data_IF_762319044942
#
_entry.id   IF_762319044942
#
_cell.length_a   1.000
_cell.length_b   1.000
_cell.length_c   1.000
_cell.angle_alpha   90.00
_cell.angle_beta   90.00
_cell.angle_gamma   90.00
#
_symmetry.space_group_name_H-M   'P 1'
#
loop_
_entity.id
_entity.type
_entity.pdbx_description
1 polymer ?
#
# COMPACT_ATOMS: atom_id res chain seq x y z
N UNK A 1 7.07 11.25 6.46
CA UNK A 1 5.87 11.51 7.52
C UNK A 1 4.70 10.55 7.04
N UNK A 2 4.43 9.53 7.52
CA UNK A 2 3.48 8.66 7.27
C UNK A 2 2.02 9.46 7.13
N UNK A 3 1.98 9.91 7.89
CA UNK A 3 0.54 10.78 8.05
C UNK A 3 0.42 12.26 7.50
N UNK A 4 1.54 12.89 6.45
CA UNK A 4 1.12 13.83 5.32
C UNK A 4 -0.14 14.35 4.48
N UNK A 5 -1.10 15.14 5.00
CA UNK A 5 -1.90 14.93 4.14
C UNK A 5 -2.39 13.80 3.46
N UNK A 6 -3.53 13.03 4.65
CA UNK A 6 -4.28 12.05 3.60
C UNK A 6 -5.57 12.45 3.01
N UNK A 7 -5.54 11.89 1.97
CA UNK A 7 -7.34 11.91 1.14
C UNK A 7 -7.87 11.05 1.00
N UNK A 8 -9.24 10.37 0.94
CA UNK A 8 -9.79 9.36 0.74
C UNK A 8 -10.86 9.39 -0.60
N UNK A 9 -10.92 8.44 -1.27
CA UNK A 9 -12.51 8.52 -1.92
C UNK A 9 -12.64 6.76 -2.77
N UNK A 10 -13.47 6.92 -3.25
CA UNK A 10 -14.84 6.13 -3.86
C UNK A 10 -14.61 6.01 -5.42
N UNK A 11 -14.37 4.81 -6.00
CA UNK A 11 -14.42 5.06 -7.79
C UNK A 11 -14.66 3.40 -7.87
N UNK A 12 -14.83 3.20 -9.55
CA UNK A 12 -15.64 2.04 -10.06
C UNK A 12 -13.91 1.80 -11.02
N UNK A 13 -12.86 2.79 -11.18
CA UNK A 13 -12.21 2.40 -11.75
C UNK A 13 -11.08 1.16 -11.89
N UNK A 14 -10.99 0.13 -12.43
CA UNK A 14 -9.87 -1.02 -12.43
C UNK A 14 -8.97 -0.79 -12.50
N UNK A 15 -8.14 0.21 -12.94
CA UNK A 15 -6.79 0.61 -13.40
C UNK A 15 -5.81 1.40 -12.12
N UNK A 16 -6.96 1.99 -10.99
CA UNK A 16 -6.05 2.17 -10.25
C UNK A 16 -5.43 1.50 -8.95
N UNK A 17 -4.23 1.78 -9.23
CA UNK A 17 -3.09 0.69 -8.01
C UNK A 17 -2.30 1.92 -7.46
N UNK A 18 -2.05 0.95 -5.72
CA UNK A 18 -0.91 1.77 -5.09
C UNK A 18 0.07 2.35 -6.23
N UNK A 19 0.86 3.08 -5.84
CA UNK A 19 1.98 3.99 -6.62
C UNK A 19 1.74 4.83 -7.52
N UNK A 20 0.54 4.57 -8.07
CA UNK A 20 -0.27 5.30 -9.26
C UNK A 20 -0.02 7.15 -8.83
N UNK A 21 -0.10 8.02 -9.60
CA UNK A 21 -0.65 9.66 -9.49
C UNK A 21 -1.86 9.47 -10.43
N UNK A 22 -2.96 10.27 -10.23
CA UNK A 22 -3.57 11.17 -11.36
C UNK A 22 -3.75 12.04 -10.59
N UNK A 23 -4.37 13.19 -11.38
CA UNK A 23 -4.82 14.85 -11.19
C UNK A 23 -6.64 14.48 -11.09
N UNK A 24 -6.53 15.25 -9.74
CA UNK A 24 -7.99 15.32 -9.76
C UNK A 24 -8.65 16.78 -10.08
N UNK A 25 -9.42 16.56 -10.84
CA UNK A 25 -10.53 17.68 -11.65
C UNK A 25 -11.94 17.78 -10.95
N UNK A 26 -12.66 19.11 -11.59
CA UNK A 26 -14.03 19.04 -11.07
C UNK A 26 -14.74 18.77 -10.06
N UNK A 27 -13.58 19.20 -8.69
CA UNK A 27 -14.06 18.97 -7.53
C UNK A 27 -14.24 20.44 -6.69
N UNK A 28 -15.04 20.45 -6.08
CA UNK A 28 -15.88 21.76 -5.60
C UNK A 28 -14.94 22.68 -5.30
N UNK A 29 -13.91 22.22 -4.06
CA UNK A 29 -12.50 23.04 -3.96
C UNK A 29 -12.06 22.42 -5.22
N UNK A 30 -11.43 24.09 -5.73
CA UNK A 30 -10.54 24.33 -6.26
C UNK A 30 -8.97 23.81 -5.60
N UNK A 31 -9.00 24.20 -4.65
CA UNK A 31 -7.43 23.44 -3.70
C UNK A 31 -7.19 21.69 -3.96
N UNK A 32 -7.70 21.09 -4.14
CA UNK A 32 -8.00 19.53 -4.15
C UNK A 32 -8.14 19.13 -5.74
N UNK A 33 -7.84 20.45 -6.60
CA UNK A 33 -7.78 19.94 -8.06
C UNK A 33 -6.10 19.90 -8.39
N UNK A 34 -5.72 18.72 -7.77
CA UNK A 34 -4.18 18.39 -7.74
C UNK A 34 -3.70 17.53 -8.22
N UNK A 35 -2.72 16.78 -8.68
CA UNK A 35 -2.12 15.25 -8.71
C UNK A 35 -1.88 15.48 -7.26
N UNK A 36 -2.85 13.37 -7.55
CA UNK A 36 -3.00 13.20 -6.02
C UNK A 36 -2.02 11.11 -6.41
N UNK A 37 -1.61 10.99 -5.43
CA UNK A 37 -0.95 9.61 -5.36
C UNK A 37 -1.73 8.48 -4.52
N UNK A 38 -2.25 7.27 -5.19
CA UNK A 38 -2.21 6.09 -4.16
C UNK A 38 -1.81 5.57 -3.33
N UNK A 39 -1.78 5.30 -1.88
CA UNK A 39 -0.95 4.61 -1.24
C UNK A 39 -1.49 4.07 -0.90
N UNK A 40 -3.10 3.56 -1.13
CA UNK A 40 -3.81 2.42 -0.74
C UNK A 40 -4.70 2.21 -1.52
N UNK A 41 -5.16 1.17 -1.90
CA UNK A 41 -6.63 0.95 -2.38
C UNK A 41 -7.23 -0.98 -2.18
N UNK A 42 -8.69 -0.95 -1.73
CA UNK A 42 -9.00 -1.70 -1.98
C UNK A 42 -10.12 -1.73 -2.97
N UNK A 43 -9.97 -3.25 -3.65
CA UNK A 43 -10.90 -3.20 -5.04
C UNK A 43 -12.05 -4.49 -4.61
N UNK A 44 -13.14 -3.76 -4.92
CA UNK A 44 -14.35 -5.22 -4.37
C UNK A 44 -15.57 -5.45 -5.55
N UNK A 45 -15.40 -6.41 -5.99
CA UNK A 45 -16.22 -7.01 -7.58
C UNK A 45 -17.43 -8.27 -6.71
N UNK A 46 -18.33 -7.67 -7.20
CA UNK A 46 -19.73 -8.79 -7.54
C UNK A 46 -20.04 -9.32 -8.71
N UNK A 47 -19.90 -10.50 -9.17
CA UNK A 47 -20.43 -10.98 -10.51
C UNK A 47 -21.72 -11.90 -10.27
N UNK A 48 -22.75 -11.70 -10.12
CA UNK A 48 -23.95 -12.68 -10.17
C UNK A 48 -24.04 -13.28 -11.14
N UNK A 49 -23.53 -13.17 -12.38
CA UNK A 49 -24.14 -14.00 -13.50
C UNK A 49 -23.25 -15.73 -13.52
N UNK A 50 -22.34 -15.33 -12.51
CA UNK A 50 -21.41 -16.67 -12.45
C UNK A 50 -22.20 -18.01 -11.83
N UNK A 51 -23.32 -17.49 -10.84
CA UNK A 51 -24.48 -17.84 -9.90
C UNK A 51 -25.64 -18.70 -11.12
N UNK A 52 -25.25 -19.87 -11.70
CA UNK A 52 -25.99 -20.42 -12.53
C UNK A 52 -27.70 -20.15 -11.81
N UNK A 53 -27.90 -20.19 -10.83
CA UNK A 53 -28.80 -20.46 -10.17
C UNK A 53 -29.89 -19.24 -9.78
N UNK A 54 -29.24 -17.70 -9.96
CA UNK A 54 -30.12 -16.79 -9.45
C UNK A 54 -29.16 -15.57 -10.43
N UNK A 55 -29.56 -16.10 -11.70
CA UNK A 55 -29.06 -15.51 -13.23
C UNK A 55 -30.43 -14.23 -13.25
N UNK A 56 -30.63 -13.40 -12.23
CA UNK A 56 -32.02 -12.46 -12.00
C UNK A 56 -31.07 -11.16 -12.82
N UNK A 57 -30.71 -11.09 -13.81
CA UNK A 57 -29.74 -9.86 -14.42
C UNK A 57 -29.19 -8.69 -14.40
N UNK A 58 -28.51 -9.09 -12.97
CA UNK A 58 -28.26 -8.13 -12.49
C UNK A 58 -26.47 -7.96 -12.80
N UNK A 59 -26.35 -6.62 -12.84
CA UNK A 59 -24.43 -6.95 -13.63
C UNK A 59 -23.45 -6.31 -12.85
N UNK A 60 -21.77 -7.38 -13.59
CA UNK A 60 -21.09 -7.04 -13.09
C UNK A 60 -21.05 -5.54 -12.32
N UNK A 61 -20.46 -5.66 -11.26
CA UNK A 61 -20.04 -4.52 -10.99
C UNK A 61 -18.35 -4.57 -10.07
N UNK A 62 -17.72 -3.58 -9.80
CA UNK A 62 -16.29 -3.23 -9.24
C UNK A 62 -16.76 -1.95 -8.92
N UNK A 63 -16.63 -1.81 -7.42
CA UNK A 63 -16.08 -0.93 -6.39
C UNK A 63 -14.92 -0.85 -5.90
N UNK A 64 -14.05 0.06 -5.45
CA UNK A 64 -12.95 0.68 -5.11
C UNK A 64 -12.73 1.64 -3.99
N UNK A 65 -12.42 1.37 -3.02
CA UNK A 65 -12.05 2.48 -1.47
C UNK A 65 -10.52 2.60 -1.82
N UNK A 66 -9.99 3.80 -1.80
CA UNK A 66 -8.89 4.28 -1.90
C UNK A 66 -8.08 5.43 -0.91
N UNK A 67 -7.01 5.65 -0.58
CA UNK A 67 -6.68 6.79 0.02
C UNK A 67 -4.79 7.32 -0.73
N UNK A 68 -5.24 8.68 -0.67
CA UNK A 68 -4.11 9.54 -1.55
C UNK A 68 -3.41 10.20 -0.87
N UNK A 69 -2.48 10.84 -1.24
CA UNK A 69 -1.27 11.84 -0.38
C UNK A 69 -1.35 12.81 -1.61
N UNK A 70 -0.80 13.84 -1.43
CA UNK A 70 -0.57 14.84 -2.65
C UNK A 70 0.61 14.19 -3.28
N UNK A 71 0.47 14.78 -4.61
CA UNK A 71 1.76 13.67 -5.65
C UNK A 71 2.79 14.38 -5.60
N UNK A 72 2.83 15.99 -5.23
CA UNK A 72 4.58 16.53 -4.57
C UNK A 72 4.90 15.91 -3.42
N UNK A 73 4.40 15.02 -2.35
CA UNK A 73 4.72 14.97 -1.17
C UNK A 73 5.50 13.50 -1.47
N UNK A 74 6.60 13.39 -0.81
CA UNK A 74 7.11 12.37 -0.65
C UNK A 74 6.87 10.83 0.26
N UNK A 75 6.14 9.89 -0.27
CA UNK A 75 5.66 9.01 0.76
C UNK A 75 6.71 7.84 1.49
N UNK A 76 6.60 7.67 2.56
CA UNK A 76 7.58 6.32 2.83
C UNK A 76 6.64 5.68 4.11
N UNK A 77 6.70 4.40 4.02
CA UNK A 77 5.91 3.70 4.50
C UNK A 77 6.43 4.11 6.59
N UNK A 78 5.85 3.60 7.43
CA UNK A 78 6.02 3.75 8.68
C UNK A 78 6.93 2.70 8.79
N UNK A 79 8.19 2.88 9.69
CA UNK A 79 9.25 2.37 10.17
C UNK A 79 8.33 0.94 11.05
N UNK A 80 9.09 0.20 10.33
CA UNK A 80 8.40 -1.26 11.26
C UNK A 80 9.43 -1.15 12.68
N UNK A 81 8.72 -1.42 13.53
CA UNK A 81 9.90 -1.80 15.37
C UNK A 81 10.98 -2.64 14.57
N UNK A 82 11.79 -1.85 15.60
CA UNK A 82 13.39 -1.95 15.31
C UNK A 82 13.26 -2.77 16.28
N UNK A 83 14.00 -4.49 15.50
CA UNK A 83 14.45 -5.68 15.98
C UNK A 83 15.43 -5.25 17.14
N UNK A 84 14.82 -5.74 18.21
CA UNK A 84 15.90 -5.32 19.90
C UNK A 84 16.05 -7.01 20.30
N UNK A 85 17.23 -6.85 20.82
CA UNK A 85 17.88 -8.03 21.69
C UNK A 85 17.76 -7.91 22.79
N UNK A 86 17.07 -8.74 23.28
CA UNK A 86 16.47 -8.59 25.01
C UNK A 86 17.41 -8.38 25.71
N UNK A 87 18.78 -9.12 25.51
CA UNK A 87 20.09 -9.44 26.46
C UNK A 87 21.02 -9.78 25.67
N UNK A 88 21.96 -10.07 26.37
CA UNK A 88 23.39 -10.71 26.01
C UNK A 88 23.12 -12.00 25.61
N UNK A 89 23.82 -12.38 24.29
CA UNK A 89 23.72 -13.57 24.07
C UNK A 89 25.07 -14.33 23.84
N UNK A 90 25.22 -15.76 24.16
CA UNK A 90 26.21 -16.55 23.65
C UNK A 90 26.43 -16.94 22.61
N UNK A 91 27.52 -16.92 22.00
CA UNK A 91 28.40 -17.26 20.73
C UNK A 91 29.24 -18.34 20.56
N UNK A 92 29.14 -19.52 19.42
CA UNK A 92 30.21 -19.91 19.53
C UNK A 92 31.52 -18.95 18.33
N UNK A 93 32.63 -19.17 18.74
CA UNK A 93 34.08 -18.46 17.87
C UNK A 93 34.16 -19.52 17.02
N UNK A 94 34.05 -18.88 15.25
CA UNK A 94 34.20 -19.71 14.56
C UNK A 94 35.08 -19.17 13.34
N UNK A 95 35.82 -19.71 12.98
CA UNK A 95 37.42 -19.70 11.98
C UNK A 95 37.58 -20.39 10.76
N UNK A 96 38.78 -20.74 9.99
CA UNK A 96 38.91 -21.13 9.06
C UNK A 96 39.33 -23.12 9.66
N UNK A 97 39.39 -23.74 8.57
CA UNK A 97 39.77 -25.27 8.97
C UNK A 97 41.55 -24.73 9.42
N UNK A 98 41.69 -25.39 10.71
CA UNK A 98 43.11 -25.28 10.93
C UNK A 98 43.63 -24.50 11.39
N UNK A 99 42.58 -23.18 11.33
CA UNK A 99 43.14 -22.11 12.43
C UNK A 99 42.54 -21.66 13.88
N UNK A 100 43.24 -21.57 14.78
CA UNK A 100 43.01 -21.89 16.11
C UNK A 100 42.68 -20.53 16.68
N UNK A 101 43.41 -19.26 16.08
CA UNK A 101 43.58 -18.01 15.92
C UNK A 101 43.06 -17.44 14.86
N UNK A 102 41.56 -16.61 15.06
CA UNK A 102 41.29 -15.95 13.46
C UNK A 102 40.50 -14.19 13.85
N UNK A 103 41.34 -13.64 13.93
CA UNK A 103 41.41 -11.57 14.14
C UNK A 103 41.63 -11.35 12.53
N UNK A 104 41.37 -10.03 12.56
CA UNK A 104 41.54 -9.42 11.50
C UNK A 104 42.72 -8.48 10.97
#
# INVERSE_FOLDING_TARGET
RAGAVTGGGESNCAGLMPGSAFPLTEHPNAALNIAWQIVNITHSGQQPQALEEESGGEPTTLSNSFSVVKGSTTWRTEMAHKPMVDGPQIATVVGPAGEEIYCD
#
